data_IF_011950133880
#
_entry.id   IF_011950133880
#
_cell.length_a   1.000
_cell.length_b   1.000
_cell.length_c   1.000
_cell.angle_alpha   90.00
_cell.angle_beta   90.00
_cell.angle_gamma   90.00
#
_symmetry.space_group_name_H-M   'P 1'
#
loop_
_entity.id
_entity.type
_entity.pdbx_description
1 polymer ?
#
# COMPACT_ATOMS: atom_id res chain seq x y z
N UNK A 1 -12.77 -12.98 38.03
CA UNK A 1 -11.50 -13.10 38.11
C UNK A 1 -10.80 -12.22 37.05
N UNK A 2 -10.97 -11.90 35.99
CA UNK A 2 -10.13 -10.71 34.69
C UNK A 2 -10.09 -9.42 35.43
N UNK A 3 -11.50 -8.84 36.55
CA UNK A 3 -11.49 -7.72 37.19
C UNK A 3 -10.81 -7.60 38.11
N UNK A 4 -10.22 -8.47 39.15
CA UNK A 4 -9.69 -8.30 40.32
C UNK A 4 -8.49 -8.34 39.60
N UNK A 5 -7.57 -9.18 38.33
CA UNK A 5 -6.35 -9.71 38.02
C UNK A 5 -5.76 -8.07 37.42
N UNK A 6 -6.82 -7.28 36.72
CA UNK A 6 -6.72 -6.04 35.64
C UNK A 6 -6.53 -5.16 36.46
N UNK A 7 -6.86 -5.28 38.75
CA UNK A 7 -6.64 -4.15 39.40
C UNK A 7 -5.32 -4.13 40.31
N UNK A 8 -4.87 -5.64 39.99
CA UNK A 8 -3.55 -6.17 40.51
C UNK A 8 -2.23 -5.82 40.10
N UNK A 9 -1.51 -4.90 41.09
CA UNK A 9 -0.21 -3.86 40.66
C UNK A 9 1.06 -4.36 41.38
N UNK A 10 1.26 -5.78 41.62
CA UNK A 10 2.47 -6.87 41.69
C UNK A 10 1.81 -8.11 41.27
N UNK A 11 2.87 -8.71 40.44
CA UNK A 11 3.41 -10.17 40.01
C UNK A 11 2.42 -10.90 41.81
N UNK A 12 2.50 -10.45 42.94
CA UNK A 12 2.52 -11.36 44.06
C UNK A 12 0.73 -11.28 43.77
N UNK A 13 -0.04 -10.00 44.43
CA UNK A 13 -1.49 -9.66 44.29
C UNK A 13 -1.99 -10.46 43.00
N UNK A 14 -1.19 -10.82 41.61
CA UNK A 14 -2.13 -11.67 40.62
C UNK A 14 -2.30 -13.02 40.98
N UNK A 15 -0.98 -13.56 41.38
CA UNK A 15 -0.50 -15.07 41.87
C UNK A 15 -1.59 -15.54 42.40
N UNK A 16 -2.06 -14.65 44.26
CA UNK A 16 -2.53 -14.68 44.86
C UNK A 16 -3.83 -14.52 44.89
N UNK A 17 -4.50 -13.60 43.51
CA UNK A 17 -5.58 -13.83 43.56
C UNK A 17 -6.23 -14.87 42.92
N UNK A 18 -5.26 -15.45 41.95
CA UNK A 18 -5.38 -16.81 41.20
C UNK A 18 -5.47 -18.14 42.02
N UNK A 19 -4.60 -18.15 42.92
CA UNK A 19 -4.58 -18.97 43.96
C UNK A 19 -5.64 -19.17 44.90
N UNK A 20 -6.19 -17.75 45.58
CA UNK A 20 -6.98 -18.13 46.88
C UNK A 20 -8.51 -18.15 45.86
N UNK A 21 -8.84 -16.86 44.34
CA UNK A 21 -10.18 -16.96 44.69
C UNK A 21 -10.27 -17.64 43.18
N UNK A 22 -9.34 -18.59 42.29
CA UNK A 22 -9.96 -19.41 41.12
C UNK A 22 -9.30 -20.76 41.29
N UNK A 23 -7.88 -21.23 41.59
CA UNK A 23 -8.08 -22.51 41.81
C UNK A 23 -7.92 -23.21 42.88
N UNK A 24 -8.23 -22.52 43.82
CA UNK A 24 -8.69 -22.93 45.18
C UNK A 24 -7.70 -24.34 45.83
N UNK A 25 -6.60 -24.42 45.97
CA UNK A 25 -5.83 -25.48 45.85
C UNK A 25 -6.22 -26.02 47.51
N UNK A 26 -6.22 -26.85 47.56
CA UNK A 26 -6.44 -27.64 49.64
C UNK A 26 -5.20 -27.08 50.30
N UNK A 27 -4.03 -27.11 50.02
CA UNK A 27 -2.98 -26.06 50.37
C UNK A 27 -3.16 -24.56 50.08
N UNK A 28 -3.12 -23.52 50.64
CA UNK A 28 -3.23 -22.02 50.33
C UNK A 28 -2.22 -21.31 51.26
N UNK A 29 -1.18 -22.29 52.29
CA UNK A 29 -0.80 -21.60 52.82
C UNK A 29 0.34 -20.61 52.32
N UNK A 30 0.43 -19.84 53.24
CA UNK A 30 1.34 -18.49 53.40
C UNK A 30 2.95 -19.15 52.34
N UNK A 31 3.42 -20.27 52.91
CA UNK A 31 4.70 -20.69 51.71
C UNK A 31 4.25 -21.11 50.64
N UNK A 32 3.36 -22.24 50.49
CA UNK A 32 2.79 -22.20 48.84
C UNK A 32 2.54 -20.67 48.31
N UNK A 33 1.79 -19.66 48.89
CA UNK A 33 1.50 -18.15 48.15
C UNK A 33 3.10 -17.65 48.13
N UNK A 34 3.86 -17.82 48.60
CA UNK A 34 5.25 -16.78 48.72
C UNK A 34 5.82 -17.75 47.18
N UNK A 35 6.09 -18.88 47.40
CA UNK A 35 6.42 -19.50 46.34
C UNK A 35 5.58 -19.79 45.46
N UNK A 36 4.64 -19.51 44.79
CA UNK A 36 4.50 -19.63 43.29
C UNK A 36 4.30 -18.43 42.90
N UNK A 37 4.29 -16.73 43.99
CA UNK A 37 4.58 -15.98 43.34
C UNK A 37 6.03 -15.33 42.85
N UNK A 38 6.80 -15.80 43.40
CA UNK A 38 8.75 -16.38 43.18
C UNK A 38 8.84 -16.79 41.89
N UNK A 39 8.01 -17.72 41.82
CA UNK A 39 8.38 -18.59 40.37
C UNK A 39 7.13 -17.52 39.33
N UNK A 40 6.33 -16.56 39.31
CA UNK A 40 5.21 -15.83 39.16
C UNK A 40 6.43 -14.82 38.97
N UNK A 41 7.04 -14.18 39.60
CA UNK A 41 8.40 -12.76 39.16
C UNK A 41 9.46 -13.27 38.50
N UNK A 42 9.80 -14.83 38.73
CA UNK A 42 10.72 -15.20 37.82
C UNK A 42 10.22 -15.13 36.34
N UNK A 43 9.01 -15.60 36.04
CA UNK A 43 8.99 -15.51 34.81
C UNK A 43 7.97 -13.83 34.01
N UNK A 44 8.10 -12.97 35.28
CA UNK A 44 7.69 -11.66 34.80
C UNK A 44 8.85 -10.88 34.72
N UNK A 45 10.01 -11.17 35.91
CA UNK A 45 11.52 -10.79 35.33
C UNK A 45 11.98 -10.96 33.84
N UNK A 46 11.59 -12.24 33.38
CA UNK A 46 12.32 -12.93 32.43
C UNK A 46 11.40 -12.47 31.18
N UNK A 47 9.87 -12.22 30.90
CA UNK A 47 9.43 -11.84 30.27
C UNK A 47 8.28 -10.75 30.19
N UNK A 48 8.18 -10.28 30.95
CA UNK A 48 7.75 -8.88 31.28
C UNK A 48 8.55 -7.81 30.48
N UNK A 49 8.40 -7.05 30.03
CA UNK A 49 9.34 -6.24 29.11
C UNK A 49 9.60 -5.27 30.19
N UNK A 50 10.87 -4.66 30.60
CA UNK A 50 11.25 -4.24 31.65
C UNK A 50 11.02 -2.92 30.74
N UNK A 51 10.41 -2.28 31.55
CA UNK A 51 10.12 -0.80 31.40
C UNK A 51 11.09 0.14 31.93
N UNK A 52 12.94 -0.30 31.69
CA UNK A 52 13.60 0.79 31.66
C UNK A 52 13.45 2.00 31.62
N UNK A 53 13.21 2.71 32.10
CA UNK A 53 13.35 4.16 31.49
C UNK A 53 14.91 4.17 31.23
N UNK A 54 14.84 3.96 30.12
CA UNK A 54 16.78 4.70 29.61
C UNK A 54 15.82 5.84 29.30
N UNK A 55 16.25 6.37 29.93
CA UNK A 55 16.08 8.05 29.68
C UNK A 55 17.59 8.64 28.58
N UNK A 56 17.87 8.16 27.33
CA UNK A 56 18.41 8.68 26.31
C UNK A 56 17.33 9.41 25.51
N UNK A 57 16.67 10.31 25.47
CA UNK A 57 15.78 11.20 24.16
C UNK A 57 14.78 11.05 23.84
N UNK A 58 13.82 10.66 24.97
CA UNK A 58 11.88 11.29 24.34
C UNK A 58 11.97 9.82 23.38
N UNK A 59 11.69 8.40 23.73
CA UNK A 59 10.89 7.78 23.37
C UNK A 59 10.82 6.40 23.31
N UNK A 60 10.24 5.44 24.42
CA UNK A 60 10.19 4.03 24.76
C UNK A 60 9.92 3.42 23.84
N UNK A 61 10.51 2.45 22.73
CA UNK A 61 9.86 1.57 21.85
C UNK A 61 9.49 0.80 22.74
N UNK A 62 7.89 0.76 22.03
CA UNK A 62 7.18 -0.20 22.76
C UNK A 62 6.45 -1.09 21.40
N UNK A 63 6.24 -2.28 21.39
CA UNK A 63 5.63 -2.98 19.91
C UNK A 63 4.31 -2.45 19.91
N UNK A 64 3.86 -2.75 18.68
CA UNK A 64 2.58 -2.44 18.11
C UNK A 64 1.62 -3.06 19.13
N UNK A 65 0.32 -1.92 19.22
CA UNK A 65 -0.72 -2.54 19.83
C UNK A 65 -1.64 -3.57 19.39
N UNK A 66 -1.28 -3.32 17.99
CA UNK A 66 -1.74 -4.46 17.04
C UNK A 66 -1.55 -6.11 16.58
N UNK A 67 -0.76 -5.96 17.91
CA UNK A 67 -0.60 -7.56 17.74
C UNK A 67 -1.12 -8.20 18.30
N UNK A 68 -1.67 -9.59 17.49
CA UNK A 68 -3.08 -10.44 17.92
C UNK A 68 -2.44 -11.55 18.89
N UNK A 69 -1.17 -11.90 18.39
CA UNK A 69 -0.45 -13.20 18.86
C UNK A 69 1.15 -12.86 19.47
N UNK A 70 2.14 -13.76 19.79
CA UNK A 70 3.07 -13.96 20.21
C UNK A 70 4.02 -14.93 20.17
N UNK A 71 5.04 -15.25 18.83
CA UNK A 71 6.13 -16.57 18.86
C UNK A 71 7.18 -15.75 19.07
N UNK A 72 7.54 -15.80 20.35
CA UNK A 72 8.85 -15.49 19.75
C UNK A 72 10.12 -16.01 19.51
N UNK A 73 10.98 -15.92 18.54
CA UNK A 73 12.46 -15.82 17.85
C UNK A 73 13.08 -16.04 18.24
N UNK A 74 14.25 -16.83 18.97
CA UNK A 74 15.65 -16.26 19.20
C UNK A 74 16.85 -15.64 18.76
N UNK A 75 15.84 -15.47 17.28
CA UNK A 75 17.28 -14.99 16.53
C UNK A 75 17.21 -14.18 15.73
N UNK A 76 17.83 -13.18 16.92
CA UNK A 76 18.09 -12.24 16.75
C UNK A 76 19.31 -11.42 17.53
N UNK A 77 19.51 -10.07 17.08
CA UNK A 77 21.25 -9.84 17.44
C UNK A 77 21.33 -8.68 18.95
N UNK A 78 20.15 -8.96 19.57
CA UNK A 78 19.74 -8.27 20.90
C UNK A 78 19.47 -6.63 19.94
N UNK A 79 19.96 -5.40 21.08
CA UNK A 79 19.59 -4.38 20.78
C UNK A 79 19.97 -3.55 19.56
N UNK A 80 19.05 -2.80 18.70
CA UNK A 80 19.55 -2.04 17.93
C UNK A 80 20.67 -0.95 17.96
N UNK A 81 21.30 -1.04 17.16
CA UNK A 81 22.76 0.15 17.24
C UNK A 81 22.61 1.48 16.38
N UNK A 82 21.19 1.76 15.97
CA UNK A 82 20.55 2.54 14.91
C UNK A 82 18.98 2.91 15.57
N UNK A 83 18.59 4.08 15.33
CA UNK A 83 17.03 4.27 14.68
C UNK A 83 16.28 3.58 14.19
N UNK A 84 15.23 3.62 13.73
CA UNK A 84 14.09 2.85 13.34
C UNK A 84 13.83 4.37 12.19
N UNK A 85 14.32 3.97 10.71
CA UNK A 85 14.35 4.61 9.70
C UNK A 85 13.99 3.82 8.41
N UNK A 86 13.88 2.37 8.32
CA UNK A 86 13.78 1.85 7.33
C UNK A 86 12.17 0.84 7.81
N UNK A 87 11.70 0.69 6.65
CA UNK A 87 10.49 -0.25 6.85
C UNK A 87 10.74 -1.61 5.73
N UNK A 88 10.88 -2.90 6.02
CA UNK A 88 11.30 -3.65 4.95
C UNK A 88 10.47 -4.93 5.28
N UNK A 89 9.14 -5.02 3.97
CA UNK A 89 7.57 -5.96 3.69
C UNK A 89 8.57 -6.64 3.22
N UNK A 90 8.06 -8.39 3.73
CA UNK A 90 8.68 -9.32 2.64
C UNK A 90 7.42 -10.07 2.82
N UNK A 91 7.40 -10.95 1.42
CA UNK A 91 6.38 -12.13 1.17
C UNK A 91 7.08 -13.66 2.15
N UNK A 92 6.07 -14.16 2.76
CA UNK A 92 6.52 -15.57 3.09
C UNK A 92 6.45 -16.75 2.37
N UNK A 93 6.00 -16.36 1.07
CA UNK A 93 5.54 -17.30 0.32
C UNK A 93 4.36 -18.45 0.86
N UNK A 94 3.37 -18.19 0.90
CA UNK A 94 2.62 -19.11 1.63
C UNK A 94 1.39 -18.44 2.29
N UNK A 95 -0.08 -18.81 2.01
CA UNK A 95 -1.08 -18.49 2.78
C UNK A 95 -1.26 -19.06 4.32
N UNK A 96 0.12 -18.20 5.36
CA UNK A 96 0.06 -19.47 6.73
C UNK A 96 -0.66 -18.20 7.71
N UNK A 97 -1.08 -18.66 8.69
CA UNK A 97 -1.67 -18.10 9.86
C UNK A 97 -0.59 -16.81 10.57
N UNK A 98 -0.78 -16.14 11.45
CA UNK A 98 0.26 -15.67 12.04
C UNK A 98 0.96 -16.11 12.60
N UNK A 99 0.56 -17.10 13.44
CA UNK A 99 1.22 -18.10 14.38
C UNK A 99 2.39 -19.12 13.53
N UNK A 100 1.85 -19.45 12.46
CA UNK A 100 2.68 -20.41 11.51
C UNK A 100 3.87 -19.36 11.02
N UNK A 101 3.50 -18.15 10.79
CA UNK A 101 4.69 -17.25 10.41
C UNK A 101 5.75 -17.17 11.54
N UNK A 102 4.91 -16.90 12.83
CA UNK A 102 6.20 -17.06 13.97
C UNK A 102 6.75 -18.49 13.86
N UNK A 103 5.80 -19.25 14.05
CA UNK A 103 6.90 -20.95 14.08
C UNK A 103 7.85 -21.33 12.92
N UNK A 104 8.08 -20.10 11.72
CA UNK A 104 8.87 -20.42 10.86
C UNK A 104 10.25 -20.11 11.48
N UNK A 105 10.56 -19.60 12.43
CA UNK A 105 11.67 -18.74 12.87
C UNK A 105 12.30 -19.69 14.27
N UNK A 106 12.28 -21.25 14.11
CA UNK A 106 12.89 -21.24 15.82
C UNK A 106 14.15 -21.39 15.57
N UNK A 107 14.91 -21.59 16.76
CA UNK A 107 15.96 -21.86 17.16
C UNK A 107 17.03 -22.68 16.16
N UNK A 108 18.46 -21.51 15.37
CA UNK A 108 19.16 -22.33 14.95
C UNK A 108 18.67 -22.15 13.11
N UNK A 109 17.79 -21.65 12.75
CA UNK A 109 17.03 -21.07 11.43
C UNK A 109 17.99 -20.37 10.63
N UNK A 110 18.81 -19.17 11.81
CA UNK A 110 19.56 -18.03 10.96
C UNK A 110 19.12 -17.07 9.80
N UNK A 111 17.64 -16.98 11.27
CA UNK A 111 16.32 -16.20 10.11
C UNK A 111 15.49 -15.58 11.21
N UNK A 112 15.05 -14.31 11.15
CA UNK A 112 14.04 -13.81 11.82
C UNK A 112 13.15 -12.90 11.47
N UNK A 113 12.15 -12.22 11.59
CA UNK A 113 11.56 -10.86 11.67
C UNK A 113 10.94 -10.30 12.66
N UNK A 114 10.69 -8.74 12.76
CA UNK A 114 9.90 -8.56 13.85
C UNK A 114 8.40 -8.89 13.99
N UNK A 115 7.62 -8.59 12.73
CA UNK A 115 6.31 -8.98 12.61
C UNK A 115 6.12 -9.64 11.32
N UNK A 116 5.10 -10.59 11.40
CA UNK A 116 4.31 -11.63 10.81
C UNK A 116 2.81 -11.39 10.74
N UNK A 117 2.13 -11.23 9.44
CA UNK A 117 0.66 -10.83 8.98
C UNK A 117 0.48 -12.37 8.47
N UNK A 118 -0.46 -12.88 9.03
CA UNK A 118 -1.34 -13.99 8.46
C UNK A 118 -2.36 -13.80 7.39
N UNK A 119 -2.59 -14.94 6.87
CA UNK A 119 -3.75 -14.99 5.48
C UNK A 119 -4.85 -14.17 6.50
N UNK A 120 -5.05 -13.42 6.91
CA UNK A 120 -6.72 -13.57 7.73
C UNK A 120 -6.44 -11.85 8.70
N UNK A 121 -5.01 -11.40 8.28
CA UNK A 121 -4.83 -9.98 8.59
C UNK A 121 -4.50 -10.00 10.28
N UNK A 122 -4.36 -11.28 10.94
CA UNK A 122 -3.36 -11.08 12.28
C UNK A 122 -2.47 -10.52 12.25
N UNK A 123 -2.04 -10.06 13.18
CA UNK A 123 -0.13 -9.76 13.72
C UNK A 123 0.02 -10.29 14.38
N UNK A 124 1.27 -11.44 13.72
CA UNK A 124 2.23 -11.73 15.22
C UNK A 124 3.33 -11.37 15.67
N UNK A 125 3.82 -11.04 16.83
CA UNK A 125 5.20 -10.24 17.23
C UNK A 125 5.94 -11.45 17.09
N UNK A 126 7.35 -11.55 16.33
CA UNK A 126 8.15 -12.62 16.88
C UNK A 126 9.70 -11.68 16.71
N UNK A 127 10.46 -10.90 16.85
CA UNK A 127 11.14 -10.09 17.21
C UNK A 127 11.09 -8.90 17.73
N UNK A 128 11.05 -8.18 19.43
CA UNK A 128 10.29 -6.66 19.44
C UNK A 128 11.75 -5.77 18.60
N UNK A 129 10.39 -5.08 18.11
CA UNK A 129 11.30 -3.72 17.49
C UNK A 129 12.57 -3.10 18.30
N UNK A 130 12.54 -3.46 19.24
CA UNK A 130 14.26 -3.02 19.63
C UNK A 130 15.03 -3.54 19.45
N UNK A 131 15.11 -4.88 18.97
CA UNK A 131 15.65 -5.90 18.75
C UNK A 131 16.06 -5.75 17.35
N UNK A 132 17.44 -6.44 16.66
CA UNK A 132 17.88 -6.40 15.42
C UNK A 132 17.33 -8.04 14.96
N UNK A 133 16.62 -7.87 14.39
CA UNK A 133 16.04 -9.27 13.46
C UNK A 133 16.82 -9.53 12.71
N UNK A 134 16.97 -10.86 11.39
CA UNK A 134 17.89 -11.40 10.14
C UNK A 134 16.71 -11.50 9.30
N UNK A 135 16.35 -10.46 8.69
CA UNK A 135 15.51 -10.90 7.80
C UNK A 135 15.72 -11.03 6.77
N UNK A 136 16.88 -8.91 5.99
CA UNK A 136 17.03 -8.90 4.53
C UNK A 136 18.14 -9.21 3.95
N UNK A 137 18.84 -10.09 4.52
CA UNK A 137 20.21 -10.38 4.36
C UNK A 137 21.34 -9.44 4.37
N UNK A 138 21.04 -8.33 5.21
CA UNK A 138 22.07 -7.24 5.10
C UNK A 138 21.55 -6.33 6.70
N UNK A 139 22.94 -6.97 7.74
CA UNK A 139 23.07 -6.21 8.39
C UNK A 139 22.60 -4.65 8.93
N UNK A 140 23.42 -3.85 7.72
CA UNK A 140 23.20 -2.47 8.01
C UNK A 140 21.36 -2.03 7.40
N UNK A 141 21.06 -2.77 6.99
CA UNK A 141 19.50 -2.67 6.65
C UNK A 141 18.66 -2.86 8.02
N UNK A 142 18.83 -3.99 8.58
CA UNK A 142 18.01 -4.48 9.59
C UNK A 142 18.11 -4.11 11.27
N UNK A 143 19.17 -3.28 11.31
CA UNK A 143 19.41 -2.19 12.47
C UNK A 143 18.38 -1.17 12.03
N UNK A 144 17.70 -0.56 11.22
CA UNK A 144 17.40 0.37 10.58
C UNK A 144 15.97 -0.06 10.54
N UNK A 145 15.63 -1.23 9.87
CA UNK A 145 14.65 -1.61 9.33
C UNK A 145 13.05 -2.56 10.36
N UNK A 146 11.95 -2.13 10.68
CA UNK A 146 11.13 -2.74 10.81
C UNK A 146 10.66 -3.84 9.87
N UNK A 147 11.20 -5.37 9.82
CA UNK A 147 11.20 -6.25 8.78
C UNK A 147 9.53 -7.09 9.23
N UNK A 148 8.87 -6.97 8.29
CA UNK A 148 7.55 -7.62 8.46
C UNK A 148 7.12 -8.70 7.40
N UNK A 149 6.80 -10.16 7.84
CA UNK A 149 6.53 -11.27 7.10
C UNK A 149 5.31 -11.16 7.01
N UNK A 150 4.80 -11.21 5.65
CA UNK A 150 3.34 -11.43 4.93
C UNK A 150 2.91 -12.42 4.40
N UNK A 151 1.71 -13.23 4.89
CA UNK A 151 1.32 -14.35 4.24
C UNK A 151 1.01 -13.77 2.73
N UNK A 152 1.24 -14.52 1.70
CA UNK A 152 1.13 -14.40 0.04
C UNK A 152 1.01 -15.50 -0.74
N UNK A 153 0.48 -15.78 -1.80
CA UNK A 153 0.68 -16.53 -2.77
C UNK A 153 1.66 -17.52 -2.98
N UNK A 154 1.64 -18.65 -3.23
CA UNK A 154 3.40 -19.61 -2.76
C UNK A 154 3.77 -19.40 -4.91
N UNK A 155 3.00 -19.04 -5.45
CA UNK A 155 3.60 -18.67 -6.86
C UNK A 155 3.77 -17.22 -6.92
N UNK A 156 4.65 -16.56 -7.88
CA UNK A 156 4.73 -15.35 -8.39
C UNK A 156 3.66 -15.40 -9.26
N UNK A 157 3.57 -13.46 -9.22
CA UNK A 157 3.83 -12.68 -8.10
C UNK A 157 3.83 -12.44 -6.82
N UNK A 158 3.41 -13.69 -6.13
CA UNK A 158 3.30 -13.92 -4.51
C UNK A 158 2.32 -12.56 -3.66
N UNK A 159 1.36 -12.85 -4.58
CA UNK A 159 0.10 -11.97 -4.32
C UNK A 159 -0.38 -11.85 -3.19
N UNK A 160 -0.97 -11.01 -2.38
CA UNK A 160 -1.58 -10.94 -0.99
C UNK A 160 -2.84 -10.85 -1.16
N UNK A 161 -3.63 -11.51 0.20
CA UNK A 161 -5.19 -11.23 0.66
C UNK A 161 -5.26 -9.75 0.76
N UNK A 162 -6.53 -9.25 0.64
CA UNK A 162 -6.82 -7.88 0.88
C UNK A 162 -6.41 -7.34 2.54
N UNK A 163 -7.27 -8.31 3.14
CA UNK A 163 -6.57 -8.45 4.85
C UNK A 163 -5.33 -8.23 5.00
N UNK A 164 -4.62 -9.18 4.28
CA UNK A 164 -3.21 -8.58 4.78
C UNK A 164 -2.65 -7.57 4.28
N UNK A 165 -2.45 -6.62 2.87
CA UNK A 165 -2.24 -5.86 2.66
C UNK A 165 -2.81 -4.85 3.48
N UNK A 166 -4.11 -4.78 3.71
CA UNK A 166 -4.79 -3.57 4.85
C UNK A 166 -4.22 -3.64 6.30
N UNK A 167 -3.45 -4.86 6.80
CA UNK A 167 -2.97 -4.76 7.90
C UNK A 167 -1.77 -4.24 7.87
N UNK A 168 -0.86 -4.85 7.16
CA UNK A 168 0.16 -4.23 6.13
C UNK A 168 0.37 -2.34 6.88
N UNK A 169 -0.50 -1.72 6.07
CA UNK A 169 -0.43 -0.49 5.88
C UNK A 169 -0.94 -0.02 7.33
N UNK A 170 -1.90 -0.13 8.08
CA UNK A 170 -2.02 -0.13 9.22
C UNK A 170 -0.84 -0.16 10.27
N UNK A 171 -0.49 -1.36 10.50
CA UNK A 171 1.17 -1.54 10.85
C UNK A 171 2.12 -1.09 10.73
N UNK A 172 2.59 -0.61 9.41
CA UNK A 172 3.44 0.44 8.81
C UNK A 172 3.30 1.95 9.50
N UNK A 173 1.64 2.38 9.30
CA UNK A 173 1.26 3.10 10.30
C UNK A 173 1.40 3.27 11.24
N UNK A 174 0.92 3.07 12.56
CA UNK A 174 1.35 2.28 13.69
C UNK A 174 2.88 2.32 14.38
N UNK A 175 3.65 1.82 13.70
CA UNK A 175 5.21 1.86 13.68
C UNK A 175 5.90 3.35 13.11
N UNK A 176 5.20 4.06 12.73
CA UNK A 176 5.75 5.60 11.99
C UNK A 176 5.37 6.16 13.53
N UNK A 177 3.93 6.05 13.62
CA UNK A 177 3.91 6.86 14.61
C UNK A 177 4.36 7.03 15.75
N UNK A 178 4.46 5.54 16.41
CA UNK A 178 5.18 4.78 17.53
C UNK A 178 7.02 5.78 17.37
N UNK A 179 7.29 5.72 16.29
CA UNK A 179 9.27 5.77 16.10
C UNK A 179 9.17 7.47 15.83
N UNK A 180 7.27 8.15 15.97
CA UNK A 180 8.02 10.00 15.26
C UNK A 180 7.83 10.25 13.88
N UNK A 181 7.81 9.38 12.85
CA UNK A 181 7.84 8.95 12.14
C UNK A 181 6.67 9.67 11.23
N UNK A 182 6.68 10.92 10.53
CA UNK A 182 5.43 11.17 9.70
C UNK A 182 5.20 11.40 8.37
N UNK A 183 6.54 10.80 7.50
CA UNK A 183 6.74 10.39 6.37
C UNK A 183 6.77 9.23 5.79
N UNK A 184 6.53 8.81 4.84
CA UNK A 184 6.90 7.16 4.49
C UNK A 184 7.55 7.85 2.96
N UNK A 185 8.60 7.35 2.73
CA UNK A 185 9.39 7.20 1.21
C UNK A 185 9.52 6.09 0.56
N UNK A 186 8.98 6.04 -0.70
CA UNK A 186 9.46 4.98 -1.83
C UNK A 186 10.51 5.85 -2.54
N UNK A 187 11.27 5.36 -2.85
CA UNK A 187 12.61 6.47 -3.99
C UNK A 187 12.41 5.78 -5.09
N UNK A 188 11.94 4.69 -5.33
CA UNK A 188 11.65 3.89 -6.55
C UNK A 188 13.23 3.04 -7.21
N UNK A 189 14.00 2.97 -6.61
CA UNK A 189 15.41 2.23 -6.73
C UNK A 189 16.44 1.89 -5.87
N UNK A 190 16.91 1.06 -5.72
CA UNK A 190 17.65 0.38 -4.80
C UNK A 190 18.74 1.42 -4.25
N UNK A 191 19.42 2.51 -5.64
CA UNK A 191 20.64 3.10 -5.33
C UNK A 191 20.23 4.25 -4.84
N UNK A 192 18.70 4.71 -5.14
CA UNK A 192 18.60 6.22 -4.77
C UNK A 192 18.15 5.39 -2.99
N UNK A 193 17.26 4.41 -2.62
CA UNK A 193 16.93 4.34 -1.82
C UNK A 193 18.33 4.01 -0.44
N UNK A 194 19.59 3.68 -0.95
CA UNK A 194 20.60 2.77 -0.30
C UNK A 194 21.13 4.78 0.01
N UNK A 195 21.56 4.87 -1.00
CA UNK A 195 21.99 6.58 -0.44
C UNK A 195 21.63 7.93 0.17
N UNK A 196 20.29 7.62 0.29
CA UNK A 196 19.47 9.05 0.87
C UNK A 196 19.40 8.27 2.81
N UNK A 197 19.59 9.85 3.27
CA UNK A 197 20.12 9.90 4.60
C UNK A 197 18.56 10.26 5.15
N UNK A 198 17.24 9.12 5.76
CA UNK A 198 15.83 9.93 6.47
C UNK A 198 16.31 10.76 7.12
N UNK A 199 15.71 11.68 6.84
CA UNK A 199 15.06 12.97 7.84
C UNK A 199 14.69 12.40 9.24
N UNK A 200 14.69 13.20 10.62
CA UNK A 200 14.05 12.64 11.52
C UNK A 200 12.75 12.43 11.84
N UNK A 201 12.01 13.13 11.06
CA UNK A 201 10.32 12.50 10.59
C UNK A 201 10.45 11.34 9.71
N UNK A 202 10.84 10.87 8.79
CA UNK A 202 11.08 10.33 7.75
C UNK A 202 11.66 8.78 7.88
N UNK A 203 10.94 7.89 6.87
CA UNK A 203 11.11 6.37 7.25
C UNK A 203 11.17 5.62 5.94
N UNK A 204 12.23 4.87 5.21
CA UNK A 204 12.24 4.77 3.96
C UNK A 204 11.69 2.74 3.89
N UNK A 205 10.83 2.87 2.35
CA UNK A 205 10.93 1.58 2.15
C UNK A 205 11.88 0.73 1.46
N UNK A 206 12.39 -0.20 1.80
CA UNK A 206 13.31 -1.12 1.27
C UNK A 206 12.90 -2.26 1.16
N UNK A 207 13.57 -3.06 0.20
CA UNK A 207 13.00 -4.52 -0.24
C UNK A 207 14.37 -5.65 0.00
N UNK A 208 13.88 -6.87 0.44
CA UNK A 208 15.23 -8.10 0.65
C UNK A 208 15.47 -8.31 -0.91
N UNK A 209 15.00 -7.90 -2.14
CA UNK A 209 15.61 -8.63 -3.12
C UNK A 209 16.80 -7.61 -3.67
N UNK A 210 16.95 -6.41 -2.93
CA UNK A 210 18.26 -5.21 -3.11
C UNK A 210 19.56 -6.12 -2.32
N UNK A 211 19.29 -6.74 -1.57
CA UNK A 211 20.22 -7.17 -0.45
C UNK A 211 20.41 -8.74 -0.84
N UNK A 212 19.95 -9.38 -1.46
CA UNK A 212 20.23 -11.09 -1.94
C UNK A 212 19.43 -11.29 -3.34
N UNK A 213 20.18 -12.80 -3.91
CA UNK A 213 19.40 -12.60 -4.97
C UNK A 213 18.01 -13.47 -4.74
N UNK A 214 17.12 -12.85 -4.39
CA UNK A 214 15.46 -12.87 -3.84
C UNK A 214 14.57 -12.68 -4.62
N UNK A 215 13.11 -13.29 -5.08
CA UNK A 215 12.50 -12.67 -4.93
C UNK A 215 11.46 -11.89 -4.27
N UNK A 216 11.41 -11.65 -2.89
CA UNK A 216 10.95 -11.35 -1.84
C UNK A 216 11.60 -9.49 -2.19
N UNK A 217 10.00 -8.72 -2.13
CA UNK A 217 8.52 -9.28 -1.21
C UNK A 217 7.71 -9.52 -2.55
N UNK A 218 7.85 -10.13 -3.97
CA UNK A 218 7.14 -10.68 -5.03
C UNK A 218 6.90 -9.43 -5.64
N UNK A 219 6.84 -9.79 -6.79
CA UNK A 219 6.33 -8.43 -7.79
C UNK A 219 4.87 -8.13 -7.59
N UNK A 220 4.12 -8.36 -7.12
CA UNK A 220 2.77 -7.64 -6.82
C UNK A 220 3.34 -6.63 -5.79
N UNK A 221 3.59 -6.71 -4.36
CA UNK A 221 3.97 -5.80 -3.41
C UNK A 221 5.18 -5.04 -3.82
N UNK A 222 6.41 -5.41 -4.58
CA UNK A 222 6.87 -4.69 -4.74
C UNK A 222 6.73 -3.34 -6.21
N UNK A 223 5.73 -3.88 -6.50
CA UNK A 223 5.24 -2.53 -7.87
C UNK A 223 4.04 -1.80 -7.01
N UNK A 224 3.69 -1.98 -5.68
CA UNK A 224 2.69 -1.49 -5.08
C UNK A 224 3.36 -0.52 -3.78
N UNK A 225 4.89 -0.90 -3.80
CA UNK A 225 5.37 0.34 -2.86
C UNK A 225 5.30 1.55 -2.74
N UNK A 226 5.16 2.40 -4.13
CA UNK A 226 4.37 3.63 -4.06
C UNK A 226 3.26 4.29 -3.49
N UNK A 227 2.29 2.84 -3.88
CA UNK A 227 0.90 3.21 -3.40
C UNK A 227 0.67 2.92 -1.89
N UNK A 228 1.76 1.84 -1.72
CA UNK A 228 1.93 1.43 -0.25
C UNK A 228 2.19 2.75 0.96
N UNK A 229 3.48 3.28 0.23
CA UNK A 229 4.15 4.72 0.84
C UNK A 229 2.40 5.81 1.14
N UNK A 230 2.00 5.96 -0.13
CA UNK A 230 1.03 6.85 -0.01
C UNK A 230 -0.32 6.52 0.93
N UNK A 231 -0.29 5.60 0.75
CA UNK A 231 -1.42 4.99 2.15
C UNK A 231 -1.31 4.85 3.05
N UNK A 232 0.26 4.59 3.90
CA UNK A 232 0.38 4.90 4.84
C UNK A 232 0.37 6.36 5.43
N UNK A 233 1.22 7.49 4.26
CA UNK A 233 1.02 8.43 4.59
C UNK A 233 0.14 8.95 5.01
N UNK A 234 -1.65 8.61 4.43
CA UNK A 234 -2.56 9.28 4.56
C UNK A 234 -3.02 8.85 6.17
N UNK A 235 -2.60 7.88 6.43
CA UNK A 235 -2.91 7.17 8.06
C UNK A 235 -2.31 8.30 8.85
N UNK A 236 -1.02 9.29 8.64
CA UNK A 236 -0.48 9.56 9.09
C UNK A 236 -0.62 11.18 9.09
N UNK A 237 -1.61 11.86 8.54
CA UNK A 237 -2.02 12.89 8.48
C UNK A 237 -0.83 13.74 7.56
N UNK A 238 -0.28 12.92 6.84
CA UNK A 238 1.26 14.07 5.76
C UNK A 238 0.33 14.13 4.62
N UNK A 239 -0.12 15.59 4.36
CA UNK A 239 -0.18 16.34 3.45
C UNK A 239 1.00 16.63 2.67
N UNK A 240 1.92 16.22 2.71
CA UNK A 240 2.91 16.93 2.53
C UNK A 240 3.77 15.61 1.33
N UNK A 241 2.55 15.85 -0.39
CA UNK A 241 4.07 15.75 -1.30
C UNK A 241 5.06 16.47 -1.84
N UNK A 242 6.13 16.07 -0.99
CA UNK A 242 7.17 16.83 -1.49
C UNK A 242 7.92 16.57 -2.92
N UNK A 243 7.44 17.37 -4.01
CA UNK A 243 8.42 17.71 -4.45
C UNK A 243 8.27 19.49 -4.89
N UNK A 244 9.93 20.23 -4.67
CA UNK A 244 10.05 21.48 -5.45
C UNK A 244 8.91 22.30 -6.02
N UNK A 245 8.52 23.51 -5.11
CA UNK A 245 8.49 25.27 -5.52
C UNK A 245 7.30 25.76 -5.55
N UNK A 246 6.63 26.41 -4.86
CA UNK A 246 5.37 27.56 -5.36
C UNK A 246 4.61 27.45 -3.84
N UNK A 247 4.36 28.61 -3.41
CA UNK A 247 3.80 29.27 -2.10
C UNK A 247 2.21 28.27 -2.42
N UNK A 248 1.35 28.11 -1.32
CA UNK A 248 0.08 28.83 -0.99
C UNK A 248 -0.28 27.77 0.06
N UNK A 249 -0.85 28.93 1.15
CA UNK A 249 -1.65 28.73 2.61
C UNK A 249 -2.62 27.61 2.06
N UNK A 250 -3.15 26.83 3.28
CA UNK A 250 -4.31 25.37 3.40
C UNK A 250 -5.27 25.93 3.54
N UNK A 251 -6.04 25.24 2.73
CA UNK A 251 -7.95 24.95 2.81
C UNK A 251 -8.26 23.89 2.85
N UNK A 252 -8.82 23.35 3.79
CA UNK A 252 -9.52 21.83 3.49
C UNK A 252 -9.83 21.48 2.10
N UNK A 253 -9.40 20.79 1.47
CA UNK A 253 -9.72 19.69 0.41
C UNK A 253 -9.37 18.33 0.17
N UNK A 254 -10.61 17.76 0.24
CA UNK A 254 -10.80 16.39 -0.30
C UNK A 254 -9.90 16.02 -1.61
N UNK A 255 -8.54 15.69 -1.11
CA UNK A 255 -7.44 15.23 -2.06
C UNK A 255 -7.45 14.59 -3.04
N UNK A 256 -8.23 14.82 -4.57
CA UNK A 256 -8.75 14.12 -5.70
C UNK A 256 -7.86 12.77 -5.86
N UNK A 257 -8.74 11.73 -6.13
CA UNK A 257 -8.40 10.49 -6.09
C UNK A 257 -8.22 10.25 -7.37
N UNK A 258 -7.38 9.56 -8.05
CA UNK A 258 -7.49 8.77 -9.63
C UNK A 258 -7.60 7.72 -9.77
N UNK A 259 -8.27 6.82 -9.92
CA UNK A 259 -9.32 5.59 -10.21
C UNK A 259 -8.87 4.76 -11.80
N UNK A 260 -8.37 4.08 -12.18
CA UNK A 260 -8.16 3.27 -12.91
C UNK A 260 -9.23 2.95 -13.48
N UNK A 261 -10.24 2.85 -14.84
CA UNK A 261 -11.36 2.51 -15.05
C UNK A 261 -11.45 1.13 -16.60
N UNK A 262 -11.76 0.16 -16.50
CA UNK A 262 -11.68 -0.69 -17.74
C UNK A 262 -12.87 -0.68 -18.26
N UNK A 263 -13.55 0.15 -17.93
CA UNK A 263 -15.35 -0.33 -18.74
C UNK A 263 -16.73 -0.12 -17.17
N UNK A 264 -17.55 0.52 -18.46
CA UNK A 264 -18.84 1.16 -17.67
C UNK A 264 -19.84 0.79 -18.31
N UNK A 265 -21.01 0.09 -17.78
CA UNK A 265 -21.78 -1.21 -18.31
C UNK A 265 -22.97 -1.35 -17.71
N UNK A 266 -24.47 -1.10 -18.39
CA UNK A 266 -25.73 -0.69 -17.97
C UNK A 266 -25.88 -2.27 -18.00
N UNK A 267 -26.13 -3.13 -17.99
CA UNK A 267 -25.98 -4.67 -17.46
C UNK A 267 -24.74 -5.10 -16.75
N UNK A 268 -25.37 -5.37 -15.29
CA UNK A 268 -24.08 -5.80 -14.31
C UNK A 268 -23.41 -7.27 -14.84
N UNK A 269 -24.33 -8.12 -15.76
CA UNK A 269 -23.74 -9.27 -16.01
C UNK A 269 -22.55 -9.54 -16.95
N UNK A 270 -22.33 -8.22 -17.85
CA UNK A 270 -21.29 -7.33 -18.62
C UNK A 270 -19.81 -6.80 -17.89
N UNK A 271 -20.25 -6.22 -16.87
CA UNK A 271 -19.67 -5.71 -15.73
C UNK A 271 -18.69 -6.26 -14.93
N UNK A 272 -19.27 -8.10 -14.65
CA UNK A 272 -19.16 -9.26 -13.86
C UNK A 272 -17.76 -10.12 -14.91
N UNK A 273 -18.59 -9.86 -15.99
CA UNK A 273 -17.62 -10.80 -17.50
C UNK A 273 -16.47 -9.92 -17.61
N UNK A 274 -16.33 -8.76 -17.62
CA UNK A 274 -15.34 -7.31 -17.64
C UNK A 274 -14.11 -8.29 -16.44
N UNK A 275 -14.78 -7.98 -15.06
CA UNK A 275 -14.31 -7.86 -13.73
C UNK A 275 -13.65 -9.28 -13.34
N UNK A 276 -13.97 -10.14 -14.03
CA UNK A 276 -13.29 -11.25 -14.20
C UNK A 276 -12.36 -12.05 -15.18
N UNK A 277 -12.15 -10.93 -16.29
CA UNK A 277 -11.28 -11.23 -17.73
C UNK A 277 -9.87 -10.32 -16.71
N UNK A 278 -10.49 -8.92 -15.88
CA UNK A 278 -9.06 -8.28 -15.67
C UNK A 278 -8.25 -8.90 -14.08
N UNK A 279 -9.15 -9.77 -13.21
CA UNK A 279 -8.42 -10.33 -12.30
C UNK A 279 -8.22 -11.57 -12.91
N UNK A 280 -8.46 -12.24 -13.84
CA UNK A 280 -7.32 -13.24 -14.86
C UNK A 280 -6.12 -12.88 -15.46
N UNK A 281 -6.68 -11.61 -15.69
CA UNK A 281 -5.22 -10.79 -16.35
C UNK A 281 -3.95 -10.54 -15.09
N UNK A 282 -4.55 -10.63 -13.69
CA UNK A 282 -3.54 -10.34 -12.77
C UNK A 282 -3.79 -8.86 -11.90
N UNK A 283 -5.18 -8.05 -12.26
CA UNK A 283 -5.45 -7.02 -11.75
C UNK A 283 -6.30 -7.13 -11.03
N UNK A 284 -5.94 -6.14 -9.48
CA UNK A 284 -7.27 -6.00 -8.96
C UNK A 284 -7.82 -5.43 -9.23
N UNK A 285 -9.32 -5.86 -9.15
CA UNK A 285 -10.19 -5.00 -9.85
C UNK A 285 -11.53 -5.07 -8.74
N UNK A 286 -12.03 -3.99 -8.92
CA UNK A 286 -13.58 -4.00 -7.74
C UNK A 286 -14.66 -3.57 -9.07
N UNK A 287 -16.05 -3.78 -8.81
CA UNK A 287 -17.30 -3.18 -9.46
C UNK A 287 -17.56 -2.57 -8.77
N UNK A 288 -18.06 -1.29 -9.63
CA UNK A 288 -18.69 0.05 -8.33
C UNK A 288 -20.01 0.13 -9.20
N UNK A 289 -20.82 0.44 -8.81
CA UNK A 289 -22.17 1.07 -8.80
C UNK A 289 -22.09 2.85 -9.20
N UNK A 290 -22.38 2.90 -10.12
CA UNK A 290 -22.60 4.74 -10.10
C UNK A 290 -23.66 5.17 -11.13
N UNK A 291 -24.86 5.46 -10.57
CA UNK A 291 -26.43 5.73 -11.34
C UNK A 291 -26.58 4.56 -11.99
N UNK A 292 -26.92 4.55 -13.59
CA UNK A 292 -27.10 3.17 -14.00
C UNK A 292 -26.12 2.53 -14.63
N UNK A 293 -25.15 2.70 -14.29
CA UNK A 293 -23.56 2.02 -14.95
C UNK A 293 -22.77 1.04 -13.80
N UNK A 294 -22.75 -0.05 -14.11
CA UNK A 294 -21.80 -0.61 -13.44
C UNK A 294 -20.18 -0.83 -13.85
N UNK A 295 -19.10 -0.46 -13.14
CA UNK A 295 -17.63 0.41 -13.69
C UNK A 295 -16.96 -0.92 -12.68
N UNK A 296 -16.10 -0.82 -13.65
CA UNK A 296 -14.72 -1.95 -13.49
C UNK A 296 -13.91 -1.05 -13.54
N UNK A 297 -12.85 -1.09 -11.81
CA UNK A 297 -12.05 -0.17 -11.84
C UNK A 297 -10.95 -1.27 -11.16
N UNK A 298 -9.52 -0.70 -11.43
CA UNK A 298 -8.72 -0.66 -10.41
C UNK A 298 -7.64 -0.02 -10.10
N UNK A 299 -7.25 -0.29 -8.36
CA UNK A 299 -6.53 1.08 -8.09
C UNK A 299 -7.34 2.18 -7.46
N UNK A 300 -6.88 2.82 -6.58
CA UNK A 300 -7.12 3.76 -6.54
C UNK A 300 -5.36 4.93 -6.03
N UNK A 301 -5.60 5.49 -6.52
CA UNK A 301 -4.12 6.80 -7.10
C UNK A 301 -3.81 8.07 -6.58
N UNK A 302 -3.42 8.62 -5.17
CA UNK A 302 -3.08 10.03 -5.09
C UNK A 302 -2.53 10.90 -6.34
N UNK A 303 -1.64 9.91 -7.22
CA UNK A 303 -1.05 10.95 -8.24
C UNK A 303 -1.11 10.16 -9.35
N UNK A 304 -2.11 11.26 -10.77
CA UNK A 304 -2.22 10.67 -12.03
C UNK A 304 -1.34 10.05 -12.91
N UNK A 305 0.16 9.92 -12.55
CA UNK A 305 1.17 9.24 -13.15
C UNK A 305 1.23 7.90 -12.80
N UNK A 306 0.94 7.65 -11.46
CA UNK A 306 0.60 6.37 -11.23
C UNK A 306 -0.56 5.30 -12.03
N UNK A 307 -1.94 6.23 -11.97
CA UNK A 307 -2.36 5.78 -13.00
C UNK A 307 -2.66 5.57 -13.98
N UNK A 308 -2.10 6.49 -14.97
CA UNK A 308 -1.42 6.78 -16.17
C UNK A 308 -0.38 5.15 -16.38
N UNK A 309 0.40 4.65 -15.37
CA UNK A 309 1.25 3.44 -15.49
C UNK A 309 0.37 2.49 -15.32
N UNK A 310 -0.81 2.96 -14.52
CA UNK A 310 -1.62 0.85 -14.26
C UNK A 310 -2.55 1.02 -15.87
N UNK A 311 -2.91 1.80 -16.55
CA UNK A 311 -3.24 2.03 -18.05
C UNK A 311 -2.86 1.30 -18.75
N UNK A 312 -1.35 2.01 -18.31
CA UNK A 312 -0.39 1.21 -19.78
C UNK A 312 -0.13 -0.46 -19.48
N UNK A 313 0.27 -0.64 -18.24
CA UNK A 313 -0.12 -2.18 -17.96
C UNK A 313 -1.31 -2.78 -18.56
N UNK A 314 -2.48 -2.12 -18.36
CA UNK A 314 -3.83 -2.54 -18.78
C UNK A 314 -3.87 -2.87 -20.04
N UNK A 315 -3.34 -1.68 -20.65
CA UNK A 315 -3.24 -1.51 -22.46
C UNK A 315 -2.36 -2.47 -22.62
N UNK A 316 -1.35 -2.77 -21.88
CA UNK A 316 -0.46 -3.60 -22.99
C UNK A 316 -0.82 -5.03 -22.93
N UNK A 317 -2.21 -6.07 -21.94
CA UNK A 317 -2.92 -6.91 -21.65
C UNK A 317 -4.06 -7.13 -22.24
N UNK A 318 -4.30 -6.30 -23.32
CA UNK A 318 -5.10 -5.79 -23.95
C UNK A 318 -7.05 -4.91 -23.73
N UNK A 319 -6.75 -4.32 -22.74
CA UNK A 319 -7.64 -4.00 -22.16
C UNK A 319 -7.87 -2.47 -22.07
N UNK A 320 -9.02 -1.82 -22.51
CA UNK A 320 -9.23 -0.53 -22.71
C UNK A 320 -9.02 -0.23 -21.10
N UNK A 321 -8.12 1.19 -20.92
CA UNK A 321 -8.04 1.66 -19.21
C UNK A 321 -8.84 3.19 -19.56
N UNK A 322 -8.91 3.95 -19.03
CA UNK A 322 -9.18 5.26 -19.19
C UNK A 322 -8.65 5.79 -17.37
N UNK A 323 -8.17 6.62 -16.89
CA UNK A 323 -7.70 7.07 -15.81
C UNK A 323 -9.35 7.83 -15.36
N UNK A 324 -10.05 7.80 -14.36
CA UNK A 324 -10.85 9.05 -13.43
C UNK A 324 -10.60 9.26 -12.29
N UNK A 325 -11.79 10.86 -11.49
CA UNK A 325 -11.81 10.68 -11.24
C UNK A 325 -12.94 10.85 -9.72
N UNK A 326 -12.90 10.51 -8.32
CA UNK A 326 -13.90 10.97 -7.62
C UNK A 326 -15.22 11.19 -8.37
N UNK A 327 -16.31 10.06 -8.38
CA UNK A 327 -17.24 10.27 -9.20
C UNK A 327 -17.37 9.37 -10.53
N UNK A 328 -16.36 8.84 -11.29
CA UNK A 328 -16.14 8.36 -12.21
C UNK A 328 -16.72 8.95 -13.33
N UNK A 329 -16.22 10.20 -13.72
CA UNK A 329 -15.98 11.40 -14.54
C UNK A 329 -14.51 11.17 -15.16
N UNK A 330 -14.10 10.32 -16.09
CA UNK A 330 -12.93 10.99 -16.54
C UNK A 330 -12.25 11.93 -16.00
N UNK A 331 -10.61 11.45 -15.47
CA UNK A 331 -9.79 12.86 -14.48
C UNK A 331 -9.74 13.25 -15.95
N UNK A 332 -10.11 14.58 -15.97
CA UNK A 332 -10.24 15.16 -17.30
C UNK A 332 -8.60 15.38 -17.57
N UNK A 333 -8.33 15.06 -19.15
CA UNK A 333 -7.08 16.25 -19.51
C UNK A 333 -7.58 17.42 -19.13
N UNK A 334 -6.76 18.26 -18.35
CA UNK A 334 -6.93 19.73 -18.27
C UNK A 334 -7.51 20.25 -19.47
N UNK A 335 -8.75 20.33 -19.83
CA UNK A 335 -9.07 21.02 -20.92
C UNK A 335 -8.52 22.88 -21.12
N UNK A 336 -7.45 22.67 -21.30
CA UNK A 336 -6.60 23.93 -22.18
C UNK A 336 -7.44 23.75 -23.34
N UNK A 337 -8.81 24.52 -23.41
CA UNK A 337 -9.90 24.70 -24.48
C UNK A 337 -8.91 24.59 -25.71
N UNK A 338 -8.94 23.45 -26.55
CA UNK A 338 -8.26 22.99 -27.98
C UNK A 338 -8.44 24.19 -28.72
N UNK A 339 -7.50 24.75 -29.28
CA UNK A 339 -7.50 25.60 -29.88
C UNK A 339 -6.55 26.07 -31.14
N UNK A 340 -6.77 26.47 -32.36
CA UNK A 340 -6.32 26.36 -33.81
C UNK A 340 -5.17 26.27 -33.65
N UNK A 341 -4.22 25.14 -34.36
CA UNK A 341 -2.76 25.63 -34.17
C UNK A 341 -2.16 24.23 -33.07
N UNK A 342 -3.28 23.72 -31.97
CA UNK A 342 -2.87 22.83 -31.11
C UNK A 342 -2.54 21.33 -32.00
N UNK A 343 -1.29 20.56 -32.00
CA UNK A 343 -1.36 18.93 -31.87
C UNK A 343 -2.17 18.53 -30.95
N UNK A 344 -3.36 18.02 -31.63
CA UNK A 344 -4.21 16.98 -30.99
C UNK A 344 -4.33 15.04 -30.94
N UNK A 345 -4.74 14.41 -30.17
CA UNK A 345 -5.02 12.49 -30.68
C UNK A 345 -6.07 12.83 -31.14
N UNK A 346 -6.71 12.10 -32.61
CA UNK A 346 -7.88 11.57 -33.32
C UNK A 346 -7.64 10.64 -32.68
N UNK A 347 -9.19 9.51 -31.82
CA UNK A 347 -9.41 8.63 -31.39
C UNK A 347 -9.73 7.73 -32.29
N UNK A 348 -9.58 8.23 -33.93
CA UNK A 348 -10.63 7.59 -34.92
C UNK A 348 -11.82 7.41 -34.77
N UNK A 349 -13.15 7.60 -35.70
CA UNK A 349 -14.29 7.82 -35.85
C UNK A 349 -14.45 8.42 -37.10
N UNK A 350 -15.79 8.94 -37.73
CA UNK A 350 -16.11 9.24 -39.24
C UNK A 350 -15.28 10.55 -39.01
N UNK A 351 -15.11 11.18 -40.03
CA UNK A 351 -14.65 13.12 -40.53
C UNK A 351 -15.93 13.15 -41.56
N UNK A 352 -15.82 14.76 -41.39
CA UNK A 352 -17.22 14.96 -42.37
C UNK A 352 -16.28 16.42 -43.41
N UNK A 353 -16.98 16.33 -44.37
CA UNK A 353 -16.61 17.59 -45.08
C UNK A 353 -17.17 19.03 -44.40
N UNK A 354 -17.77 19.02 -44.11
CA UNK A 354 -18.06 20.73 -43.17
C UNK A 354 -18.51 20.45 -41.34
N UNK A 355 -18.31 21.13 -40.44
CA UNK A 355 -19.06 21.21 -39.24
C UNK A 355 -20.51 20.50 -38.94
N UNK A 356 -21.56 21.41 -40.06
CA UNK A 356 -22.80 20.80 -40.06
C UNK A 356 -23.25 19.43 -40.63
N UNK A 357 -22.37 18.84 -41.32
CA UNK A 357 -22.68 17.84 -42.15
C UNK A 357 -23.33 16.53 -41.62
N UNK A 358 -24.30 16.32 -42.07
CA UNK A 358 -25.04 15.12 -41.76
C UNK A 358 -24.34 13.65 -42.12
N UNK A 359 -23.67 13.48 -43.12
CA UNK A 359 -23.01 12.34 -43.72
C UNK A 359 -21.69 12.41 -43.80
N UNK A 360 -21.44 11.18 -43.04
CA UNK A 360 -19.78 11.12 -43.25
C UNK A 360 -18.58 11.19 -44.71
N UNK A 361 -17.88 11.62 -44.84
CA UNK A 361 -16.98 11.37 -45.72
C UNK A 361 -16.30 10.26 -45.64
N UNK A 362 -15.79 9.45 -44.60
CA UNK A 362 -14.83 8.09 -44.40
C UNK A 362 -14.59 8.17 -42.80
N UNK A 363 -14.01 7.01 -42.80
CA UNK A 363 -13.86 7.12 -41.35
C UNK A 363 -12.27 6.87 -41.50
N UNK A 364 -11.23 7.87 -41.02
CA UNK A 364 -9.68 7.71 -41.05
C UNK A 364 -9.16 7.08 -39.90
N UNK A 365 -7.66 6.87 -40.43
CA UNK A 365 -7.03 6.17 -39.42
C UNK A 365 -6.54 6.83 -37.84
N UNK A 366 -7.07 6.51 -36.94
CA UNK A 366 -6.32 7.09 -35.47
C UNK A 366 -4.95 7.69 -35.25
N UNK A 367 -4.68 8.89 -34.68
CA UNK A 367 -3.85 9.04 -34.67
C UNK A 367 -3.29 10.73 -34.46
N UNK A 368 -1.99 11.25 -34.75
CA UNK A 368 -1.49 12.56 -34.00
C UNK A 368 -2.17 13.75 -35.44
N UNK A 369 -2.97 14.78 -34.70
CA UNK A 369 -3.39 15.68 -36.28
C UNK A 369 -3.41 17.48 -35.22
N UNK A 370 -2.72 17.97 -36.42
CA UNK A 370 -3.22 19.63 -36.18
C UNK A 370 -4.67 19.93 -36.07
N UNK A 371 -5.31 21.13 -34.82
CA UNK A 371 -6.21 21.45 -35.32
C UNK A 371 -6.14 22.67 -35.98
N UNK A 372 -6.87 22.82 -37.19
CA UNK A 372 -6.88 24.12 -38.30
C UNK A 372 -8.05 24.70 -38.42
N UNK A 373 -9.15 24.69 -37.81
CA UNK A 373 -10.45 25.28 -37.81
C UNK A 373 -11.61 24.57 -36.68
N UNK A 374 -11.87 25.66 -36.26
CA UNK A 374 -12.70 24.81 -34.90
C UNK A 374 -14.21 25.92 -34.93
N UNK A 375 -15.47 25.35 -35.04
CA UNK A 375 -16.67 26.29 -35.08
C UNK A 375 -17.60 25.71 -34.01
N UNK A 376 -17.61 26.83 -32.73
CA UNK A 376 -18.08 26.37 -31.46
C UNK A 376 -19.27 26.28 -31.47
N UNK A 377 -19.85 25.03 -30.93
CA UNK A 377 -21.27 25.04 -30.81
C UNK A 377 -21.96 23.96 -32.05
N UNK A 378 -21.09 23.71 -32.98
CA UNK A 378 -21.16 22.57 -34.27
C UNK A 378 -21.43 21.48 -33.81
N UNK A 379 -22.18 20.45 -34.51
CA UNK A 379 -21.77 19.65 -34.31
C UNK A 379 -20.41 18.01 -34.82
N UNK A 380 -19.93 18.89 -35.26
CA UNK A 380 -18.65 18.55 -35.44
C UNK A 380 -17.53 19.65 -35.50
N UNK A 381 -17.43 20.20 -34.68
CA UNK A 381 -16.56 21.50 -34.02
C UNK A 381 -15.18 22.01 -34.26
N UNK A 382 -14.59 20.61 -34.57
CA UNK A 382 -12.98 20.43 -35.34
C UNK A 382 -12.33 20.20 -36.17
N UNK A 383 -11.70 21.15 -37.38
CA UNK A 383 -11.52 20.63 -38.27
C UNK A 383 -10.20 20.24 -38.40
N UNK A 384 -9.51 18.99 -38.31
CA UNK A 384 -8.27 18.63 -38.04
C UNK A 384 -7.33 17.90 -39.08
N UNK A 385 -5.88 17.77 -39.36
CA UNK A 385 -5.30 17.27 -40.29
C UNK A 385 -4.13 16.63 -39.71
N UNK A 386 -3.87 15.40 -40.33
CA UNK A 386 -2.99 14.68 -39.45
C UNK A 386 -1.71 15.30 -39.49
N UNK A 387 -0.50 14.66 -38.94
CA UNK A 387 0.62 15.54 -38.74
C UNK A 387 1.59 14.09 -38.63
N UNK A 388 1.38 13.14 -39.40
CA UNK A 388 2.29 12.00 -39.46
C UNK A 388 1.59 10.91 -40.49
N UNK A 389 1.98 9.46 -41.14
CA UNK A 389 1.49 8.59 -41.65
C UNK A 389 0.77 8.09 -40.22
N UNK A 390 1.08 7.93 -39.57
CA UNK A 390 0.00 7.30 -38.30
C UNK A 390 -1.47 7.45 -38.22
N UNK A 391 -1.56 8.68 -38.77
CA UNK A 391 -3.38 9.22 -38.91
C UNK A 391 -3.24 9.45 -40.15
N UNK A 392 -4.39 9.48 -40.92
CA UNK A 392 -4.99 9.84 -42.24
C UNK A 392 -6.62 10.79 -41.89
N UNK A 393 -6.42 11.19 -41.31
CA UNK A 393 -7.64 12.41 -40.61
C UNK A 393 -7.12 13.69 -41.44
N UNK A 394 -8.34 14.06 -42.70
CA UNK A 394 -8.53 15.50 -42.71
C UNK A 394 -10.04 15.47 -43.03
N UNK A 395 -10.28 16.72 -42.08
CA UNK A 395 -12.17 16.94 -41.98
C UNK A 395 -12.56 17.29 -40.69
N UNK A 396 -13.49 17.58 -40.55
CA UNK A 396 -14.25 17.89 -39.35
C UNK A 396 -14.62 16.43 -38.48
N UNK A 397 -14.91 16.43 -37.45
CA UNK A 397 -14.79 15.22 -36.34
C UNK A 397 -15.50 15.86 -35.40
N UNK A 398 -16.12 14.94 -34.34
CA UNK A 398 -16.64 15.23 -33.35
C UNK A 398 -15.61 15.36 -32.58
N UNK A 399 -16.48 16.28 -31.19
CA UNK A 399 -15.35 16.84 -30.21
C UNK A 399 -14.81 15.37 -29.04
N UNK A 400 -16.03 14.69 -28.83
CA UNK A 400 -15.55 13.12 -28.72
C UNK A 400 -14.31 12.39 -29.17
N UNK A 401 -13.96 12.63 -29.77
CA UNK A 401 -12.77 12.06 -30.56
C UNK A 401 -12.00 12.78 -30.67
N UNK A 402 -11.72 13.79 -29.97
CA UNK A 402 -10.59 14.63 -30.20
C UNK A 402 -9.68 15.03 -28.68
N UNK A 403 -8.67 14.83 -28.48
CA UNK A 403 -8.28 15.32 -27.35
C UNK A 403 -6.65 15.79 -27.21
N UNK A 404 -6.46 16.77 -26.26
CA UNK A 404 -5.22 17.86 -25.80
C UNK A 404 -4.13 16.59 -25.84
#
# INVERSE_FOLDING_TARGET
MLAVLKKATSVRQASDAVLLKYEQPKDQSASVQTKRASYGQTYFDKYATKTTNDTQGGKTMSNSSLVDCTVYSPNHSGKRTHSIDRLTPHCVVGQLSAETIGACFPKGRGASCNYGIGYDGRVCLIVDECNRSWCSSSNANDQRAITIECASDKAEPYAMKSAVYEKLIKLCADICKRNGKTKVLWLGSKEKALAYEPKANEIVLTAHRWFANKSCPGDWLYSRYGELADRINALLGSTDSGNSGGNNTPSGGSGVKYYVQTGAYKQKANADAQLKKVKAAGFDAILKQSGDFYKVQTGAYSKKENANAEVAKLKAKGFDAIVTTNGGSAAGSTNSEIKVGDVVQFSGGPHYGSAAASTAAGTPKAGPAKVTRIVKGAKHPYHIVHTDSQSSVYGWVNAANVSK
#
